data_IF_176810835689
#
_entry.id   IF_176810835689
#
_cell.length_a   1.000
_cell.length_b   1.000
_cell.length_c   1.000
_cell.angle_alpha   90.00
_cell.angle_beta   90.00
_cell.angle_gamma   90.00
#
_symmetry.space_group_name_H-M   'P 1'
#
loop_
_entity.id
_entity.type
_entity.pdbx_description
1 polymer ?
#
# COMPACT_ATOMS: atom_id res chain seq x y z
N UNK A 1 -9.62 19.96 3.17
CA UNK A 1 -9.44 18.91 2.48
C UNK A 1 -9.23 17.90 4.08
N UNK A 2 -9.86 16.50 4.00
CA UNK A 2 -9.82 15.46 4.76
C UNK A 2 -9.66 14.34 4.11
N UNK A 3 -8.77 13.49 4.51
CA UNK A 3 -8.44 11.85 4.48
C UNK A 3 -9.11 10.96 5.20
N UNK A 4 -9.85 9.67 4.57
CA UNK A 4 -10.56 8.81 5.61
C UNK A 4 -9.70 7.13 4.96
N UNK A 5 -9.07 6.51 5.94
CA UNK A 5 -8.97 4.72 5.44
C UNK A 5 -10.28 4.23 5.65
N UNK A 6 -10.91 3.99 4.48
CA UNK A 6 -12.14 2.94 4.45
C UNK A 6 -11.57 1.70 4.82
N UNK A 7 -10.64 0.93 3.77
CA UNK A 7 -10.28 -0.55 4.20
C UNK A 7 -8.87 -0.28 4.46
N UNK A 8 -8.69 -0.67 5.62
CA UNK A 8 -7.06 -0.69 5.82
C UNK A 8 -6.12 -2.10 5.67
N UNK A 9 -5.11 -1.79 5.40
CA UNK A 9 -4.54 -3.23 4.95
C UNK A 9 -4.56 -4.55 5.79
N UNK A 10 -4.85 -5.22 4.94
CA UNK A 10 -5.42 -6.89 5.55
C UNK A 10 -3.99 -7.39 6.29
N UNK A 11 -2.62 -7.01 6.10
CA UNK A 11 -1.60 -7.71 6.22
C UNK A 11 -0.17 -7.16 6.80
N UNK A 12 0.69 -7.46 7.31
CA UNK A 12 2.07 -6.75 7.34
C UNK A 12 3.28 -6.78 6.35
N UNK A 13 3.66 -5.99 6.10
CA UNK A 13 4.82 -6.48 5.26
C UNK A 13 5.97 -7.04 5.61
N UNK A 14 6.33 -7.48 6.49
CA UNK A 14 7.12 -8.52 7.00
C UNK A 14 6.37 -9.36 7.92
N UNK A 15 6.84 -10.51 7.79
CA UNK A 15 6.33 -11.44 8.58
C UNK A 15 6.67 -11.99 10.07
N UNK A 16 6.07 -12.60 10.98
CA UNK A 16 6.69 -12.52 12.29
C UNK A 16 8.05 -13.39 12.29
N UNK A 17 7.64 -14.78 11.29
CA UNK A 17 8.60 -15.56 11.73
C UNK A 17 9.56 -15.09 10.61
N UNK A 18 10.23 -14.15 9.66
CA UNK A 18 10.70 -13.28 8.95
C UNK A 18 11.75 -12.66 10.75
N UNK A 19 10.65 -11.67 11.22
CA UNK A 19 11.48 -11.23 12.59
C UNK A 19 12.49 -11.85 13.20
N UNK A 20 11.78 -13.61 13.83
CA UNK A 20 12.34 -14.57 14.50
C UNK A 20 13.22 -15.17 14.32
N UNK A 21 13.43 -15.58 12.51
CA UNK A 21 15.20 -15.53 11.66
C UNK A 21 15.51 -14.97 12.11
N UNK A 22 15.53 -13.29 11.71
CA UNK A 22 16.34 -12.33 11.59
C UNK A 22 16.91 -12.26 13.24
N UNK A 23 16.50 -12.31 14.27
CA UNK A 23 16.60 -12.01 16.05
C UNK A 23 17.16 -13.24 16.36
N UNK A 24 16.72 -14.18 15.58
CA UNK A 24 17.21 -15.79 16.18
C UNK A 24 16.38 -16.22 17.43
N UNK A 25 14.75 -15.52 17.51
CA UNK A 25 13.93 -15.91 18.56
C UNK A 25 13.34 -17.75 18.08
N UNK A 26 13.37 -18.60 19.16
CA UNK A 26 12.93 -20.00 18.66
C UNK A 26 11.39 -19.70 19.26
N UNK A 27 11.02 -19.20 20.06
CA UNK A 27 9.89 -19.76 20.83
C UNK A 27 8.89 -18.48 19.98
N UNK A 28 7.98 -18.87 20.85
CA UNK A 28 6.66 -18.63 20.02
C UNK A 28 6.03 -17.20 20.95
N UNK A 29 6.25 -17.23 22.29
CA UNK A 29 5.74 -16.02 23.33
C UNK A 29 5.65 -14.71 23.22
N UNK A 30 6.88 -14.00 22.33
CA UNK A 30 6.56 -12.90 22.23
C UNK A 30 6.12 -12.72 20.46
N UNK A 31 5.11 -13.79 19.92
CA UNK A 31 4.71 -13.76 18.41
C UNK A 31 3.25 -12.02 18.96
N UNK A 32 2.72 -11.93 19.69
CA UNK A 32 1.91 -11.31 19.85
C UNK A 32 2.67 -9.72 19.86
N UNK A 33 3.16 -9.45 20.57
CA UNK A 33 4.05 -8.24 20.52
C UNK A 33 5.13 -8.23 19.08
N UNK A 34 5.43 -8.77 18.86
CA UNK A 34 6.46 -8.65 17.52
C UNK A 34 5.83 -8.16 16.28
N UNK A 35 4.45 -8.76 16.03
CA UNK A 35 2.85 -8.11 15.15
C UNK A 35 2.96 -6.93 15.56
N UNK A 36 2.84 -6.69 16.67
CA UNK A 36 2.27 -5.24 17.37
C UNK A 36 3.47 -4.00 16.78
N UNK A 37 4.89 -4.51 16.87
CA UNK A 37 5.89 -3.43 16.59
C UNK A 37 6.29 -3.81 15.29
N UNK A 38 5.92 -4.77 14.43
CA UNK A 38 5.88 -4.33 13.15
C UNK A 38 4.81 -3.47 12.45
N UNK A 39 3.38 -3.59 13.16
CA UNK A 39 2.66 -2.33 12.52
C UNK A 39 3.68 -1.34 13.23
N UNK A 40 3.97 -1.13 14.11
CA UNK A 40 4.61 0.35 14.52
C UNK A 40 4.96 0.89 13.33
N UNK A 41 6.36 0.07 13.43
CA UNK A 41 7.71 -0.17 12.45
C UNK A 41 7.08 0.26 10.65
N UNK A 42 5.70 -0.17 10.37
CA UNK A 42 5.00 -0.08 8.91
C UNK A 42 4.63 1.21 9.05
N UNK A 43 3.43 1.80 9.87
CA UNK A 43 2.77 2.88 10.39
C UNK A 43 4.05 4.20 10.41
N UNK A 44 5.19 4.15 10.98
CA UNK A 44 5.94 4.94 10.80
C UNK A 44 6.91 5.19 9.48
N UNK A 45 6.96 4.06 9.08
CA UNK A 45 8.01 4.03 8.07
C UNK A 45 6.77 4.45 6.48
N UNK A 46 5.02 4.28 6.92
CA UNK A 46 4.46 5.11 5.61
C UNK A 46 4.53 6.30 6.08
N UNK A 47 4.94 6.91 7.03
CA UNK A 47 4.47 8.81 8.06
C UNK A 47 5.71 9.25 7.40
N UNK A 48 7.12 8.99 7.71
CA UNK A 48 8.21 9.28 6.95
C UNK A 48 8.34 9.23 5.42
N UNK A 49 7.90 8.37 4.50
CA UNK A 49 8.18 8.38 3.10
C UNK A 49 7.02 8.86 2.86
N UNK A 50 5.32 8.95 2.94
CA UNK A 50 4.68 9.13 2.62
C UNK A 50 3.78 8.18 1.70
N UNK A 51 4.75 6.92 1.60
CA UNK A 51 3.77 5.85 0.61
C UNK A 51 3.10 5.56 1.18
N UNK A 52 2.08 4.09 0.67
CA UNK A 52 0.94 3.46 1.58
C UNK A 52 2.23 1.62 1.06
N UNK A 53 2.76 1.33 1.68
CA UNK A 53 3.43 0.11 2.03
C UNK A 53 2.33 -0.97 1.22
N UNK A 54 1.34 -1.24 1.82
CA UNK A 54 0.23 -2.54 1.93
C UNK A 54 -1.06 -1.77 1.14
N UNK A 55 -1.75 -2.51 0.13
CA UNK A 55 -2.65 -1.76 -0.56
C UNK A 55 -3.66 -1.64 0.64
N UNK A 56 -4.50 -0.37 0.39
CA UNK A 56 -5.16 0.19 1.22
C UNK A 56 -6.24 0.94 0.56
N UNK A 57 -7.52 1.23 0.88
CA UNK A 57 -8.60 1.85 0.46
C UNK A 57 -8.88 3.14 0.95
N UNK A 58 -8.31 4.57 0.10
CA UNK A 58 -8.51 5.48 1.04
C UNK A 58 -9.86 5.78 0.47
N UNK A 59 -10.29 7.53 1.14
CA UNK A 59 -11.04 8.90 0.41
C UNK A 59 -10.64 9.98 0.96
N UNK A 60 -10.61 10.21 0.09
CA UNK A 60 -9.77 12.09 -0.52
C UNK A 60 -11.32 12.46 -0.30
N UNK A 61 -11.78 13.74 0.61
CA UNK A 61 -12.56 14.62 0.21
C UNK A 61 -12.18 16.05 0.35
N UNK A 62 -12.57 16.79 -0.52
CA UNK A 62 -12.15 17.74 -1.14
C UNK A 62 -13.91 18.84 -0.69
N UNK A 63 -13.58 20.21 -0.69
CA UNK A 63 -14.46 20.96 -0.71
C UNK A 63 -15.12 21.29 -1.64
N UNK A 64 -14.42 21.63 -3.20
CA UNK A 64 -14.33 21.89 -4.56
C UNK A 64 -13.66 21.34 -5.40
N UNK A 65 -13.78 21.11 -6.26
CA UNK A 65 -12.67 20.91 -7.67
C UNK A 65 -11.52 22.28 -7.79
N UNK A 66 -10.16 21.43 -7.78
CA UNK A 66 -9.37 22.33 -8.26
C UNK A 66 -9.66 23.20 -9.27
N UNK A 67 -9.05 24.53 -9.31
CA UNK A 67 -9.68 25.34 -11.05
C UNK A 67 -8.52 26.02 -11.38
N UNK A 68 -8.56 26.16 -12.47
CA UNK A 68 -7.58 27.22 -13.29
C UNK A 68 -7.64 28.89 -12.39
N UNK A 69 -6.10 29.12 -11.89
CA UNK A 69 -6.29 30.80 -11.60
C UNK A 69 -6.86 30.82 -9.80
N UNK A 70 -7.35 29.48 -9.64
CA UNK A 70 -7.47 29.71 -7.79
C UNK A 70 -6.60 29.85 -6.70
N UNK A 71 -5.70 29.56 -7.08
CA UNK A 71 -4.10 29.32 -5.83
C UNK A 71 -3.22 30.65 -5.84
N UNK A 72 -2.69 30.87 -5.03
CA UNK A 72 -1.86 31.93 -4.90
C UNK A 72 -0.45 31.58 -5.23
N UNK A 73 0.45 32.46 -6.52
CA UNK A 73 1.50 32.30 -6.89
C UNK A 73 2.33 31.45 -5.98
N UNK A 74 2.68 31.07 -5.24
CA UNK A 74 3.12 30.73 -4.23
C UNK A 74 3.28 29.45 -3.78
N UNK A 75 1.66 28.56 -3.96
CA UNK A 75 1.09 27.51 -3.31
C UNK A 75 1.65 26.48 -4.23
N UNK A 76 2.35 25.87 -5.51
CA UNK A 76 2.53 24.79 -6.36
C UNK A 76 4.11 24.77 -6.49
N UNK A 77 4.38 23.71 -6.66
CA UNK A 77 5.25 23.20 -7.54
C UNK A 77 5.22 23.36 -9.17
N UNK A 78 5.97 23.78 -9.95
CA UNK A 78 6.09 24.45 -11.17
C UNK A 78 5.39 23.46 -12.31
N UNK A 79 5.26 22.08 -11.85
CA UNK A 79 5.57 20.51 -12.13
C UNK A 79 3.80 19.89 -12.45
N UNK A 80 3.51 21.03 -11.29
CA UNK A 80 1.79 20.16 -11.09
C UNK A 80 0.67 21.18 -11.46
N UNK A 81 -0.05 20.79 -12.74
CA UNK A 81 -0.82 21.62 -12.89
C UNK A 81 -2.13 22.30 -11.59
N UNK A 82 -2.52 23.27 -11.63
CA UNK A 82 -3.40 23.93 -10.85
C UNK A 82 -4.17 23.62 -10.77
N UNK A 83 -5.52 23.00 -11.95
CA UNK A 83 -6.62 21.99 -11.91
C UNK A 83 -6.19 20.59 -11.66
N UNK A 84 -5.18 20.28 -10.97
CA UNK A 84 -5.27 18.95 -10.48
C UNK A 84 -5.61 18.24 -9.21
N UNK A 85 -6.60 17.21 -9.11
CA UNK A 85 -6.19 16.37 -7.81
C UNK A 85 -5.02 15.83 -7.57
N UNK A 86 -4.38 16.36 -6.10
CA UNK A 86 -3.10 15.31 -5.82
C UNK A 86 -3.87 14.57 -4.86
N UNK A 87 -3.53 12.94 -4.85
CA UNK A 87 -3.31 12.07 -4.18
C UNK A 87 -2.22 11.75 -3.56
N UNK A 88 -2.81 11.84 -1.88
CA UNK A 88 -1.92 11.49 -0.94
C UNK A 88 -0.89 10.80 -1.05
N UNK A 89 -1.25 9.29 -0.83
CA UNK A 89 -1.46 7.79 -0.82
C UNK A 89 -0.30 7.44 -2.09
N UNK A 90 0.60 6.82 -2.27
CA UNK A 90 1.40 6.64 -3.21
C UNK A 90 1.73 5.25 -2.83
N UNK A 91 2.46 4.28 -4.05
CA UNK A 91 1.93 4.57 -5.54
C UNK A 91 0.52 4.47 -5.44
N UNK A 92 -0.15 5.07 -6.30
CA UNK A 92 -1.85 4.52 -6.90
C UNK A 92 -1.75 3.28 -7.61
N UNK A 93 -3.17 2.40 -6.97
CA UNK A 93 -3.43 1.45 -7.60
C UNK A 93 -4.15 1.41 -8.82
N UNK A 94 -5.21 2.02 -8.40
CA UNK A 94 -6.56 2.85 -9.12
C UNK A 94 -7.30 3.87 -8.06
N UNK A 95 -8.08 4.42 -9.01
CA UNK A 95 -9.05 5.48 -9.14
C UNK A 95 -10.57 4.44 -8.81
N UNK A 96 -11.38 4.40 -8.09
CA UNK A 96 -12.74 3.75 -7.66
C UNK A 96 -13.35 4.29 -8.37
N UNK A 97 -13.66 5.92 -7.68
CA UNK A 97 -15.09 6.03 -7.87
C UNK A 97 -14.35 8.12 -7.54
N UNK A 98 -14.99 9.18 -8.42
CA UNK A 98 -15.30 10.67 -8.32
C UNK A 98 -16.52 10.81 -8.12
N UNK A 99 -16.88 11.52 -6.88
CA UNK A 99 -18.13 12.06 -6.63
C UNK A 99 -18.56 13.38 -6.56
N UNK A 100 -19.48 13.94 -6.55
CA UNK A 100 -19.42 15.12 -6.25
C UNK A 100 -21.30 15.78 -6.07
N UNK A 101 -21.64 16.47 -5.04
CA UNK A 101 -22.59 17.26 -5.11
C UNK A 101 -22.37 18.01 -6.34
N UNK A 102 -24.02 18.24 -6.93
CA UNK A 102 -23.83 18.85 -7.62
C UNK A 102 -24.39 20.33 -7.09
N UNK A 103 -24.72 21.61 -8.13
CA UNK A 103 -25.65 22.57 -7.74
C UNK A 103 -27.20 22.46 -7.29
N UNK A 104 -27.92 21.47 -7.46
CA UNK A 104 -29.17 20.81 -7.00
C UNK A 104 -28.77 19.97 -5.43
N UNK A 105 -27.47 19.94 -4.72
CA UNK A 105 -27.56 18.89 -3.99
C UNK A 105 -27.82 17.45 -4.41
N UNK A 106 -27.58 17.11 -5.76
CA UNK A 106 -27.82 15.76 -6.10
C UNK A 106 -26.57 15.21 -6.27
N UNK A 107 -26.08 13.89 -5.64
CA UNK A 107 -25.23 13.17 -5.80
C UNK A 107 -24.65 12.58 -7.31
N UNK A 108 -23.86 12.78 -7.62
CA UNK A 108 -23.05 12.67 -9.04
C UNK A 108 -21.61 11.86 -9.00
N UNK A 109 -21.55 11.13 -10.18
CA UNK A 109 -20.33 9.74 -10.21
C UNK A 109 -19.92 10.55 -11.73
N UNK A 110 -18.50 11.06 -11.53
CA UNK A 110 -17.58 11.44 -12.99
C UNK A 110 -17.28 9.74 -13.67
N UNK A 111 -17.75 9.98 -14.88
CA UNK A 111 -17.25 9.06 -15.76
C UNK A 111 -15.83 8.96 -16.15
N UNK A 112 -15.34 7.58 -16.03
CA UNK A 112 -14.07 7.52 -15.84
C UNK A 112 -13.63 8.13 -17.36
N UNK A 113 -14.02 8.34 -18.31
CA UNK A 113 -13.70 9.15 -19.55
C UNK A 113 -13.63 10.27 -19.29
N UNK A 114 -13.94 11.12 -18.42
CA UNK A 114 -13.97 12.15 -17.85
C UNK A 114 -12.75 13.21 -17.45
N UNK A 115 -11.95 12.21 -16.82
CA UNK A 115 -10.32 12.43 -16.68
C UNK A 115 -9.60 11.71 -16.98
N UNK A 116 -8.11 12.45 -16.54
CA UNK A 116 -6.69 11.01 -17.21
C UNK A 116 -6.41 11.03 -15.54
N UNK A 117 -6.03 9.76 -15.27
CA UNK A 117 -5.01 9.49 -14.20
C UNK A 117 -3.70 9.33 -14.45
N UNK A 118 -2.33 9.80 -13.92
CA UNK A 118 -1.38 10.04 -14.08
C UNK A 118 -0.56 9.38 -12.42
N UNK A 119 -0.72 7.58 -12.68
CA UNK A 119 -0.25 6.89 -11.78
C UNK A 119 1.02 6.30 -11.84
N UNK A 120 1.58 6.86 -12.63
CA UNK A 120 3.49 7.30 -12.58
C UNK A 120 3.84 7.95 -12.18
N UNK A 121 3.03 8.94 -11.11
CA UNK A 121 3.64 10.51 -10.65
C UNK A 121 3.23 9.76 -8.87
N UNK A 122 4.83 10.26 -8.36
CA UNK A 122 4.59 10.42 -6.82
C UNK A 122 4.46 11.56 -6.14
N UNK A 123 3.38 11.95 -5.90
CA UNK A 123 2.27 12.08 -5.59
C UNK A 123 1.67 11.78 -6.98
N UNK A 124 0.75 10.74 -6.97
CA UNK A 124 -0.17 10.53 -8.32
C UNK A 124 -1.43 11.91 -8.51
N UNK A 125 -1.49 12.15 -9.58
CA UNK A 125 -2.07 13.24 -9.85
C UNK A 125 -3.47 12.96 -10.88
N UNK A 126 -4.87 13.45 -10.30
CA UNK A 126 -5.57 13.62 -11.55
C UNK A 126 -6.27 14.58 -12.50
N UNK A 127 -6.13 14.69 -13.49
CA UNK A 127 -6.73 16.05 -14.58
C UNK A 127 -7.90 15.67 -14.99
N UNK A 128 -9.05 16.60 -15.57
CA UNK A 128 -10.01 16.87 -16.33
C UNK A 128 -8.97 16.05 -17.59
N UNK A 129 -9.55 15.37 -18.65
CA UNK A 129 -9.74 14.51 -20.20
C UNK A 129 -9.22 16.23 -20.80
N UNK A 130 -8.41 15.79 -21.61
CA UNK A 130 -8.52 17.22 -23.06
C UNK A 130 -9.76 17.38 -23.08
N UNK A 131 -10.06 18.92 -23.49
CA UNK A 131 -11.15 19.51 -23.48
C UNK A 131 -12.22 19.76 -22.88
N UNK A 132 -12.47 18.99 -21.60
CA UNK A 132 -12.51 18.76 -20.61
C UNK A 132 -12.48 20.14 -19.16
N UNK A 133 -13.62 20.33 -18.70
CA UNK A 133 -13.17 20.74 -16.98
C UNK A 133 -13.99 20.02 -15.93
N UNK A 134 -13.35 20.31 -14.80
CA UNK A 134 -13.68 20.22 -13.60
C UNK A 134 -15.43 20.45 -13.69
N UNK A 135 -16.88 19.52 -13.32
CA UNK A 135 -17.92 20.33 -13.45
C UNK A 135 -18.21 21.14 -11.66
N UNK A 136 -19.03 21.91 -11.78
CA UNK A 136 -19.39 23.03 -10.86
C UNK A 136 -19.71 22.23 -9.37
N UNK A 137 -19.60 21.84 -8.69
CA UNK A 137 -19.88 20.80 -7.18
C UNK A 137 -20.38 22.23 -6.38
N UNK A 138 -21.31 21.90 -5.76
CA UNK A 138 -21.97 22.78 -4.76
C UNK A 138 -21.01 23.62 -3.50
N UNK A 139 -21.43 24.54 -3.38
CA UNK A 139 -20.47 25.15 -2.23
C UNK A 139 -20.64 24.95 -0.93
N UNK A 140 -20.09 23.36 -0.53
CA UNK A 140 -20.38 22.92 0.62
C UNK A 140 -18.89 22.29 1.08
N UNK A 141 -18.97 21.49 2.29
CA UNK A 141 -17.95 21.19 2.82
C UNK A 141 -17.82 19.38 2.46
N UNK A 142 -16.92 19.47 1.71
CA UNK A 142 -16.80 17.34 1.38
C UNK A 142 -17.83 17.84 -0.10
N UNK A 143 -17.74 18.35 -0.75
CA UNK A 143 -19.00 17.97 -1.80
C UNK A 143 -18.13 17.42 -2.85
N UNK A 144 -17.16 17.21 -2.92
CA UNK A 144 -16.09 16.23 -3.51
C UNK A 144 -15.58 15.39 -3.74
N UNK A 145 -15.56 14.03 -3.40
CA UNK A 145 -15.06 12.73 -3.03
C UNK A 145 -14.55 11.61 -3.83
N UNK A 146 -13.08 11.42 -3.91
CA UNK A 146 -12.06 10.73 -4.35
C UNK A 146 -11.92 9.45 -3.82
N UNK A 147 -12.83 8.10 -4.17
CA UNK A 147 -11.98 6.91 -3.17
C UNK A 147 -11.16 6.60 -4.50
N UNK A 148 -10.32 5.78 -4.12
CA UNK A 148 -9.34 5.06 -5.05
C UNK A 148 -8.25 4.09 -4.03
N UNK A 149 -7.29 3.19 -4.43
CA UNK A 149 -6.49 2.34 -3.90
C UNK A 149 -5.41 2.56 -4.36
N UNK A 150 -4.59 2.62 -2.98
CA UNK A 150 -3.09 2.97 -2.78
C UNK A 150 -1.86 1.63 -2.36
N UNK A 151 -1.13 1.56 -2.88
CA UNK A 151 -0.03 0.24 -1.56
C UNK A 151 0.77 -0.46 -2.80
N UNK A 152 1.67 -0.70 -2.23
CA UNK A 152 2.06 -1.66 -3.05
C UNK A 152 1.78 -2.90 -3.33
N UNK A 153 1.05 -3.13 -4.04
CA UNK A 153 0.57 -4.50 -4.79
C UNK A 153 0.45 -4.67 -6.49
N UNK A 154 0.25 -6.19 -6.47
CA UNK A 154 -0.18 -6.44 -7.88
C UNK A 154 -1.10 -7.12 -8.23
N UNK A 155 -1.99 -7.00 -8.67
CA UNK A 155 -3.37 -7.87 -8.38
C UNK A 155 -2.81 -9.14 -9.29
N UNK A 156 -3.53 -10.95 -8.61
CA UNK A 156 -2.99 -11.87 -9.43
C UNK A 156 -4.33 -12.85 -9.61
N UNK A 157 -3.89 -14.07 -10.41
CA UNK A 157 -4.87 -14.81 -10.63
C UNK A 157 -4.29 -15.89 -10.41
N UNK A 158 -5.28 -17.35 -10.04
CA UNK A 158 -4.79 -18.52 -10.28
C UNK A 158 -5.08 -19.12 -11.19
N UNK A 159 -4.28 -20.60 -11.51
CA UNK A 159 -5.10 -21.44 -12.07
C UNK A 159 -5.38 -22.73 -11.36
N UNK A 160 -6.68 -23.37 -11.16
CA UNK A 160 -6.85 -24.53 -10.13
C UNK A 160 -5.98 -26.21 -10.72
N UNK A 161 -6.25 -25.51 -12.34
CA UNK A 161 -5.73 -26.80 -13.07
C UNK A 161 -4.14 -27.43 -13.07
N UNK A 162 -3.68 -26.28 -13.20
CA UNK A 162 -2.03 -26.74 -13.24
C UNK A 162 -1.21 -25.98 -11.90
N UNK A 163 -1.93 -25.17 -10.85
CA UNK A 163 -1.37 -25.04 -9.63
C UNK A 163 -0.90 -23.84 -9.60
N UNK A 164 -0.79 -22.55 -10.89
CA UNK A 164 -0.45 -21.22 -11.46
C UNK A 164 -0.74 -20.71 -10.83
N UNK A 165 0.02 -19.26 -10.70
CA UNK A 165 -0.56 -18.09 -10.20
C UNK A 165 0.03 -17.28 -11.27
N UNK A 166 -0.89 -15.99 -11.76
CA UNK A 166 -0.39 -15.40 -13.05
C UNK A 166 -0.44 -13.86 -12.40
N UNK A 167 0.35 -13.30 -12.15
CA UNK A 167 0.52 -11.71 -11.18
C UNK A 167 0.54 -10.54 -12.68
N UNK A 168 -0.08 -10.07 -12.51
CA UNK A 168 -0.48 -8.86 -13.69
C UNK A 168 0.68 -7.21 -12.75
N UNK A 169 1.52 -7.00 -12.67
CA UNK A 169 2.20 -6.03 -12.37
C UNK A 169 3.76 -6.17 -13.05
N UNK A 170 4.78 -4.88 -12.27
CA UNK A 170 5.82 -5.39 -12.66
C UNK A 170 6.89 -5.80 -11.39
N UNK A 171 6.21 -6.80 -11.34
CA UNK A 171 6.71 -7.73 -9.78
C UNK A 171 7.29 -8.98 -10.65
N UNK A 172 8.80 -9.22 -10.10
CA UNK A 172 9.75 -10.08 -10.84
C UNK A 172 10.33 -10.72 -9.27
N UNK A 173 9.67 -11.83 -9.22
CA UNK A 173 10.17 -12.79 -8.35
C UNK A 173 10.88 -13.63 -8.98
N UNK A 174 11.89 -14.24 -7.90
CA UNK A 174 13.39 -15.64 -8.25
C UNK A 174 12.51 -16.82 -7.46
N UNK A 175 12.93 -17.69 -7.67
CA UNK A 175 13.09 -18.94 -7.21
C UNK A 175 13.48 -19.23 -5.77
N UNK A 176 12.77 -19.11 -4.65
CA UNK A 176 13.10 -18.97 -3.12
C UNK A 176 12.79 -17.71 -2.63
N UNK A 177 11.81 -16.95 -3.24
CA UNK A 177 11.81 -15.72 -3.29
C UNK A 177 10.23 -15.82 -2.03
N UNK A 178 10.37 -15.42 -0.74
CA UNK A 178 9.19 -15.31 -0.27
C UNK A 178 7.92 -14.45 -0.33
N UNK A 179 6.74 -14.62 -0.27
CA UNK A 179 5.86 -14.48 -0.74
C UNK A 179 4.71 -14.34 0.30
N UNK A 180 3.98 -13.27 0.25
CA UNK A 180 2.97 -13.38 0.94
C UNK A 180 1.42 -12.94 0.24
N UNK A 181 0.27 -13.19 0.60
CA UNK A 181 -1.17 -12.65 -0.07
C UNK A 181 -1.94 -12.23 0.67
N UNK A 182 -2.71 -11.36 0.27
CA UNK A 182 -3.83 -10.65 1.12
C UNK A 182 -4.64 -10.27 0.42
N UNK A 183 -6.22 -9.96 0.70
CA UNK A 183 -7.06 -9.52 0.06
C UNK A 183 -7.37 -7.94 0.21
N UNK A 184 -8.40 -7.60 -0.74
CA UNK A 184 -8.24 -5.92 -0.72
C UNK A 184 -9.11 -5.19 0.43
N UNK A 185 -9.92 -6.03 1.16
CA UNK A 185 -10.63 -6.14 2.10
C UNK A 185 -12.25 -5.83 2.02
N UNK A 186 -12.76 -6.25 0.84
CA UNK A 186 -14.13 -6.07 0.07
C UNK A 186 -14.94 -7.18 0.90
N UNK A 187 -16.22 -6.60 1.46
CA UNK A 187 -16.78 -7.55 2.16
C UNK A 187 -17.04 -9.05 1.07
N UNK A 188 -17.09 -10.09 1.90
CA UNK A 188 -17.57 -11.36 0.99
C UNK A 188 -15.98 -11.87 -0.24
N UNK A 189 -14.73 -10.90 0.29
CA UNK A 189 -13.74 -12.05 -0.73
C UNK A 189 -12.93 -13.19 0.35
N UNK A 190 -12.57 -13.20 -0.48
CA UNK A 190 -12.24 -15.00 0.14
C UNK A 190 -10.91 -15.19 -0.65
N UNK A 191 -9.77 -15.24 -0.16
CA UNK A 191 -8.61 -15.50 -1.09
C UNK A 191 -8.61 -16.98 -1.51
N UNK A 192 -8.13 -17.40 -3.35
CA UNK A 192 -8.12 -18.36 -3.48
C UNK A 192 -7.44 -19.95 -2.36
N UNK A 193 -7.79 -20.52 -2.25
CA UNK A 193 -8.07 -21.48 -1.27
C UNK A 193 -7.05 -22.70 -2.00
N UNK A 194 -5.81 -22.95 -1.04
CA UNK A 194 -5.67 -23.32 0.41
C UNK A 194 -4.43 -21.47 1.08
N UNK A 195 -4.58 -20.60 0.02
CA UNK A 195 -3.99 -19.46 0.46
C UNK A 195 -4.29 -19.10 1.85
N UNK A 196 -3.68 -18.71 2.97
CA UNK A 196 -4.12 -18.03 4.36
C UNK A 196 -3.14 -16.38 3.94
N UNK A 197 -3.86 -15.39 4.24
CA UNK A 197 -3.04 -14.16 4.57
C UNK A 197 -2.14 -14.20 5.87
N UNK A 198 -2.35 -14.94 6.57
CA UNK A 198 -1.22 -15.23 7.82
C UNK A 198 0.00 -16.03 7.60
N UNK A 199 -0.12 -16.71 6.72
CA UNK A 199 0.86 -17.62 6.15
C UNK A 199 1.82 -16.80 4.86
N UNK A 200 3.21 -17.34 4.76
CA UNK A 200 3.61 -17.15 3.99
C UNK A 200 4.49 -18.20 2.71
N UNK A 201 4.51 -17.88 1.64
CA UNK A 201 4.57 -18.95 0.71
C UNK A 201 6.44 -18.85 0.13
N UNK A 202 6.67 -19.96 -0.53
CA UNK A 202 8.10 -19.60 -1.24
C UNK A 202 7.84 -19.74 -2.60
N UNK A 203 8.74 -18.79 -3.69
CA UNK A 203 7.87 -19.05 -5.00
C UNK A 203 8.95 -20.20 -5.76
N UNK A 204 7.98 -21.89 -6.06
CA UNK A 204 8.76 -22.65 -6.69
C UNK A 204 9.27 -22.83 -7.68
N UNK A 205 8.96 -22.11 -8.82
CA UNK A 205 9.39 -21.83 -10.28
C UNK A 205 8.66 -20.28 -10.98
N UNK A 206 9.46 -19.87 -11.71
CA UNK A 206 9.52 -18.91 -12.36
C UNK A 206 9.44 -18.79 -13.56
N UNK A 207 8.30 -19.48 -14.42
CA UNK A 207 8.91 -19.49 -16.07
C UNK A 207 8.87 -18.63 -16.82
N UNK A 208 8.67 -17.12 -16.13
CA UNK A 208 8.51 -16.28 -16.86
C UNK A 208 7.02 -15.67 -17.20
N UNK A 209 7.01 -14.28 -18.28
CA UNK A 209 5.31 -14.06 -18.11
C UNK A 209 4.82 -13.67 -16.94
N UNK A 210 5.04 -13.22 -15.37
CA UNK A 210 4.20 -13.58 -14.71
C UNK A 210 4.01 -14.66 -14.16
N UNK A 211 3.91 -16.07 -14.52
CA UNK A 211 3.40 -16.96 -13.76
C UNK A 211 4.68 -17.47 -12.75
N UNK A 212 4.35 -18.47 -11.90
CA UNK A 212 4.72 -18.71 -10.91
C UNK A 212 3.81 -19.32 -10.30
N UNK A 213 5.07 -20.91 -9.64
CA UNK A 213 4.11 -21.86 -8.56
C UNK A 213 4.60 -21.84 -7.69
N UNK A 214 3.95 -21.85 -6.81
CA UNK A 214 3.68 -21.23 -4.97
C UNK A 214 3.87 -23.17 -4.74
N UNK A 215 5.41 -22.70 -3.14
CA UNK A 215 5.38 -23.91 -2.18
C UNK A 215 4.85 -23.68 -1.18
N UNK A 216 4.76 -24.36 -0.04
CA UNK A 216 5.10 -24.02 1.49
C UNK A 216 6.45 -23.93 2.19
N UNK A 217 6.24 -24.06 3.44
CA UNK A 217 7.99 -23.66 3.66
C UNK A 217 8.50 -24.91 3.84
N UNK A 218 8.30 -26.13 3.68
CA UNK A 218 8.40 -27.28 4.18
C UNK A 218 8.88 -27.85 2.21
N UNK A 219 8.53 -27.22 1.48
CA UNK A 219 8.53 -27.23 0.01
C UNK A 219 7.88 -28.28 -0.55
N UNK A 220 6.35 -28.03 -0.06
CA UNK A 220 5.55 -29.00 -0.79
C UNK A 220 4.92 -28.35 -1.95
N UNK A 221 4.20 -28.55 -2.72
CA UNK A 221 3.50 -27.66 -3.68
C UNK A 221 2.12 -27.22 -3.29
N UNK A 222 1.83 -26.04 -3.66
CA UNK A 222 0.24 -25.63 -3.39
C UNK A 222 -0.23 -25.76 -4.51
N UNK A 223 -1.10 -26.68 -4.18
CA UNK A 223 -2.24 -27.09 -5.54
C UNK A 223 -4.10 -25.96 -5.11
N UNK A 224 -4.06 -25.40 -5.82
CA UNK A 224 -5.21 -24.09 -5.80
C UNK A 224 -6.82 -25.27 -5.83
N UNK A 225 -7.37 -24.93 -4.76
CA UNK A 225 -9.29 -25.52 -5.60
C UNK A 225 -9.71 -24.64 -5.55
N UNK A 226 -9.39 -23.73 -5.49
CA UNK A 226 -10.84 -22.99 -5.92
C UNK A 226 -9.92 -21.29 -6.41
N UNK A 227 -10.94 -20.53 -6.96
CA UNK A 227 -10.09 -19.27 -7.14
C UNK A 227 -10.42 -17.78 -6.88
N UNK A 228 -11.02 -18.31 -5.26
CA UNK A 228 -11.39 -17.13 -4.56
C UNK A 228 -12.67 -16.61 -5.10
N UNK A 229 -13.12 -16.08 -3.93
CA UNK A 229 -14.78 -14.99 -4.41
C UNK A 229 -14.91 -13.87 -3.58
N UNK A 230 -15.48 -13.08 -3.85
CA UNK A 230 -15.82 -11.81 -3.59
C UNK A 230 -16.09 -10.66 -4.70
N UNK A 231 -15.84 -9.52 -3.74
CA UNK A 231 -16.05 -8.25 -4.47
C UNK A 231 -14.54 -7.65 -4.57
N UNK A 232 -13.81 -7.80 -3.78
CA UNK A 232 -12.36 -7.59 -3.78
C UNK A 232 -11.39 -8.22 -4.08
N UNK A 233 -10.41 -7.61 -4.42
CA UNK A 233 -9.13 -8.46 -5.70
C UNK A 233 -7.92 -8.66 -4.56
N UNK A 234 -7.69 -9.58 -4.46
CA UNK A 234 -6.26 -10.41 -4.20
C UNK A 234 -5.03 -9.15 -5.05
N UNK A 235 -4.30 -9.40 -4.12
CA UNK A 235 -2.52 -8.82 -4.09
C UNK A 235 -1.63 -9.73 -3.49
N UNK A 236 -0.40 -9.08 -4.45
CA UNK A 236 0.83 -9.84 -3.59
C UNK A 236 1.20 -8.52 -3.19
N UNK A 237 1.41 -8.45 -1.99
CA UNK A 237 2.87 -7.03 -1.54
C UNK A 237 3.81 -7.13 -1.81
N UNK A 238 4.80 -6.43 -2.63
CA UNK A 238 5.69 -5.89 -2.93
C UNK A 238 6.43 -4.47 -1.99
N UNK A 239 7.08 -4.60 -1.02
CA UNK A 239 7.80 -3.81 -0.38
C UNK A 239 9.30 -3.27 -0.66
N UNK A 240 9.33 -2.18 -1.04
CA UNK A 240 10.85 -2.19 -2.09
C UNK A 240 12.28 -2.85 -0.52
N UNK A 241 13.07 -3.39 -1.06
CA UNK A 241 14.15 -3.70 0.58
C UNK A 241 14.65 -3.13 1.30
N UNK A 242 14.80 -1.70 0.60
CA UNK A 242 15.36 -0.41 1.83
C UNK A 242 14.29 -0.11 2.87
N UNK A 243 12.69 -0.27 1.94
CA UNK A 243 11.95 -0.23 3.44
C UNK A 243 12.01 -1.35 4.37
N UNK A 244 11.79 -2.83 3.63
CA UNK A 244 11.77 -3.59 4.72
C UNK A 244 12.94 -4.26 5.40
N UNK A 245 14.02 -3.42 5.10
CA UNK A 245 15.84 -3.49 6.10
C UNK A 245 15.08 -2.47 7.07
N UNK A 246 14.89 -1.54 6.93
CA UNK A 246 15.03 -0.49 7.51
C UNK A 246 13.75 -0.88 9.12
N UNK A 247 12.40 -1.52 8.24
CA UNK A 247 11.54 -2.08 9.59
C UNK A 247 11.82 -2.86 10.14
N UNK A 248 12.71 -3.73 9.29
CA UNK A 248 13.53 -5.29 9.95
C UNK A 248 15.04 -4.23 11.65
N UNK A 249 15.23 -3.48 11.09
CA UNK A 249 16.03 -2.87 11.96
C UNK A 249 15.54 -2.65 12.55
N UNK A 250 14.61 -1.50 12.88
CA UNK A 250 13.56 -0.61 14.03
C UNK A 250 12.86 -1.55 14.71
N UNK A 251 11.99 -2.86 14.23
CA UNK A 251 11.76 -3.68 14.99
C UNK A 251 12.63 -4.46 16.08
N UNK A 252 13.52 -4.70 15.37
CA UNK A 252 14.85 -5.38 16.39
C UNK A 252 15.01 -4.28 17.61
N UNK A 253 15.44 -2.85 17.05
CA UNK A 253 15.54 -2.13 18.18
C UNK A 253 14.65 -1.92 19.55
N UNK A 254 13.32 -2.07 18.64
CA UNK A 254 12.09 -1.47 19.71
C UNK A 254 11.51 -2.84 20.50
N UNK A 255 12.18 -4.42 19.92
CA UNK A 255 12.48 -5.82 20.60
C UNK A 255 13.50 -5.48 21.92
N UNK A 256 14.44 -5.45 21.93
CA UNK A 256 15.88 -5.19 22.52
C UNK A 256 15.57 -3.80 23.74
N UNK A 257 14.89 -3.16 23.18
CA UNK A 257 14.61 -1.92 24.16
C UNK A 257 13.37 -1.90 24.70
N UNK A 258 12.79 -2.44 25.73
CA UNK A 258 11.18 -3.00 26.36
C UNK A 258 10.71 -1.33 26.87
N UNK A 259 12.07 -0.23 27.31
CA UNK A 259 11.88 0.69 28.03
C UNK A 259 12.31 1.94 27.33
N UNK A 260 11.33 2.74 27.50
CA UNK A 260 12.08 4.35 26.81
C UNK A 260 13.29 4.84 27.08
N UNK A 261 13.43 4.76 28.66
CA UNK A 261 14.88 4.84 29.30
C UNK A 261 15.65 3.92 30.04
N UNK A 262 16.72 4.50 29.64
CA UNK A 262 18.19 3.72 30.45
C UNK A 262 18.31 4.20 31.55
N UNK A 263 17.49 3.44 32.74
CA UNK A 263 17.98 4.14 34.37
C UNK A 263 19.85 3.03 34.24
N UNK A 264 20.74 4.05 34.17
CA UNK A 264 22.16 3.66 35.19
C UNK A 264 23.34 3.97 34.46
N UNK A 265 23.29 4.69 33.10
CA UNK A 265 24.78 4.63 32.32
C UNK A 265 23.93 5.52 31.31
N UNK A 266 25.23 6.73 31.01
CA UNK A 266 25.19 7.50 29.88
C UNK A 266 24.99 6.76 28.77
N UNK A 267 24.09 6.36 28.19
CA UNK A 267 23.78 5.78 26.94
C UNK A 267 24.04 6.63 25.69
N UNK A 268 24.56 7.25 25.32
CA UNK A 268 24.82 8.02 23.86
C UNK A 268 24.39 6.57 23.26
N UNK A 269 22.27 7.32 22.47
CA UNK A 269 21.85 6.79 21.91
C UNK A 269 23.03 7.16 20.20
N UNK A 270 23.85 6.04 19.87
CA UNK A 270 24.11 6.92 18.57
C UNK A 270 23.11 6.80 17.50
N UNK A 271 22.48 7.87 17.25
CA UNK A 271 21.85 8.29 15.86
C UNK A 271 22.63 7.43 15.04
N UNK A 272 22.03 6.45 14.25
CA UNK A 272 22.40 5.44 13.20
C UNK A 272 21.86 6.11 11.72
N UNK A 273 22.47 7.29 11.59
CA UNK A 273 21.84 7.93 10.00
C UNK A 273 21.94 7.13 8.94
N UNK A 274 22.70 5.84 8.53
CA UNK A 274 22.53 4.92 7.79
C UNK A 274 21.26 4.58 7.38
N UNK A 275 20.57 4.02 9.09
CA UNK A 275 19.45 3.38 9.35
C UNK A 275 18.63 4.35 8.54
N UNK A 276 18.30 5.57 8.73
CA UNK A 276 17.21 6.46 8.39
C UNK A 276 17.74 6.94 7.02
N UNK A 277 18.43 6.91 6.53
CA UNK A 277 19.46 6.64 5.37
C UNK A 277 18.24 5.42 4.30
N UNK A 278 18.48 4.94 4.27
CA UNK A 278 17.58 3.73 3.59
C UNK A 278 15.87 4.13 3.18
N UNK A 279 15.08 5.13 4.20
CA UNK A 279 14.02 5.22 3.28
C UNK A 279 14.31 6.50 2.60
N UNK A 280 15.03 7.30 2.44
CA UNK A 280 15.43 8.87 1.88
C UNK A 280 15.13 8.37 0.07
N UNK A 281 15.41 7.50 -0.38
CA UNK A 281 15.27 7.22 -2.07
C UNK A 281 13.62 7.25 -1.97
N UNK A 282 12.89 6.52 -1.10
CA UNK A 282 11.20 6.47 -0.70
C UNK A 282 10.52 7.54 -0.55
N UNK A 283 11.34 9.14 -0.06
CA UNK A 283 10.41 9.84 0.79
C UNK A 283 10.01 10.85 -0.51
N UNK A 284 8.46 10.82 -0.62
CA UNK A 284 7.94 11.73 -1.07
C UNK A 284 7.89 13.02 -0.65
N UNK A 285 8.38 14.16 -1.55
CA UNK A 285 7.51 15.48 -1.00
C UNK A 285 6.67 15.86 -1.74
N UNK A 286 5.35 15.62 -0.88
CA UNK A 286 4.22 17.19 -1.25
C UNK A 286 4.59 18.13 -1.11
N UNK A 287 3.90 19.08 -2.45
CA UNK A 287 3.96 20.31 -2.85
C UNK A 287 3.28 20.76 -1.73
#
# INVERSE_FOLDING_TARGET
>A
MSELCLIPPAGEPIHVEEVKLDRRIIDSADDGRIRSLVAAARQHAEMQTRLQLLHARWQLTLDAFPMYGCLAPFARPSKIPEHAIILPHSPLVKVVSIQYLDMSGALQTMDPADYVVKASNTPALITPQFGKIWPIALPEIGAVTVTYDAGYASPFTVNTTNGQITVNGPVTWNVGDRVQFYGSGGEGYKLPAPLDQDASYLIASAPGNGVYTLSDQAGNAIAFTDAGQGTGRAFIGVVPDGIRSWMLLRVGAMYENREEVAVGQRVVVLDLPYVDGLLDPFRTSLP
#
